data_IF_716720182009
#
_entry.id   IF_716720182009
#
_cell.length_a   1.000
_cell.length_b   1.000
_cell.length_c   1.000
_cell.angle_alpha   90.00
_cell.angle_beta   90.00
_cell.angle_gamma   90.00
#
_symmetry.space_group_name_H-M   'P 1'
#
loop_
_entity.id
_entity.type
_entity.pdbx_description
1 polymer ?
#
# COMPACT_ATOMS: atom_id res chain seq x y z
N UNK A 1 -16.30 -28.31 -2.79
CA UNK A 1 -15.68 -27.09 -3.46
C UNK A 1 -13.92 -25.90 -2.49
N UNK A 2 -14.02 -26.72 -1.28
CA UNK A 2 -12.90 -26.49 0.06
C UNK A 2 -11.61 -26.64 -0.78
N UNK A 3 -11.41 -27.78 -1.14
CA UNK A 3 -9.72 -28.48 -1.67
C UNK A 3 -9.95 -27.72 -2.81
N UNK A 4 -10.28 -27.45 -3.90
CA UNK A 4 -9.84 -26.66 -5.05
C UNK A 4 -9.75 -25.09 -4.45
N UNK A 5 -10.15 -24.57 -3.59
CA UNK A 5 -9.48 -23.19 -2.69
C UNK A 5 -8.31 -23.44 -2.04
N UNK A 6 -8.25 -24.31 -1.65
CA UNK A 6 -6.92 -24.99 -0.72
C UNK A 6 -5.75 -25.48 -2.16
N UNK A 7 -5.78 -25.98 -3.01
CA UNK A 7 -5.30 -26.10 -3.93
C UNK A 7 -4.87 -25.04 -4.68
N UNK A 8 -5.69 -24.07 -5.02
CA UNK A 8 -5.14 -23.01 -5.51
C UNK A 8 -4.54 -22.01 -4.34
N UNK A 9 -4.87 -22.08 -3.04
CA UNK A 9 -4.23 -20.78 -2.07
C UNK A 9 -2.82 -21.44 -1.73
N UNK A 10 -2.66 -23.04 -2.26
CA UNK A 10 -1.06 -23.76 -2.29
C UNK A 10 -0.39 -23.59 -2.98
N UNK A 11 -1.30 -23.36 -4.57
CA UNK A 11 -0.37 -22.79 -5.60
C UNK A 11 0.12 -20.97 -5.29
N UNK A 12 -0.88 -20.33 -4.95
CA UNK A 12 -0.88 -18.87 -5.04
C UNK A 12 -0.20 -17.85 -4.01
N UNK A 13 0.88 -19.66 -2.97
CA UNK A 13 1.86 -18.72 -1.83
C UNK A 13 2.99 -17.71 -2.77
N UNK A 14 3.06 -17.10 -3.02
CA UNK A 14 3.66 -15.24 -3.20
C UNK A 14 5.50 -16.14 -3.81
N UNK A 15 5.68 -16.55 -3.89
CA UNK A 15 6.82 -17.22 -4.64
C UNK A 15 6.85 -18.49 -6.37
N UNK A 16 5.45 -18.94 -5.70
CA UNK A 16 5.32 -20.28 -6.87
C UNK A 16 4.09 -19.96 -7.68
N UNK A 17 3.17 -18.81 -7.66
CA UNK A 17 2.55 -18.32 -8.45
C UNK A 17 2.95 -18.37 -9.97
N UNK A 18 3.83 -17.69 -10.34
CA UNK A 18 4.64 -17.43 -11.75
C UNK A 18 4.94 -18.65 -12.14
N UNK A 19 5.55 -19.79 -11.41
CA UNK A 19 6.22 -20.87 -11.80
C UNK A 19 5.09 -21.77 -12.38
N UNK A 20 3.85 -22.17 -11.15
CA UNK A 20 2.23 -22.64 -11.50
C UNK A 20 1.78 -22.05 -13.10
N UNK A 21 1.63 -21.02 -13.03
CA UNK A 21 0.97 -20.28 -14.03
C UNK A 21 2.19 -20.73 -15.86
N UNK A 22 3.03 -20.69 -15.50
CA UNK A 22 3.83 -20.68 -16.47
C UNK A 22 3.66 -22.47 -17.10
N UNK A 23 4.03 -23.13 -15.98
CA UNK A 23 3.80 -24.22 -16.23
C UNK A 23 2.26 -25.09 -16.66
N UNK A 24 1.64 -24.81 -16.37
CA UNK A 24 0.58 -24.81 -16.68
C UNK A 24 -0.10 -24.23 -18.45
N UNK A 25 0.48 -23.30 -18.28
CA UNK A 25 -0.14 -22.40 -20.15
C UNK A 25 0.99 -22.96 -20.86
N UNK A 26 2.27 -23.61 -20.60
CA UNK A 26 3.77 -24.07 -21.37
C UNK A 26 3.20 -25.26 -21.16
N UNK A 27 2.73 -26.25 -20.52
CA UNK A 27 2.07 -27.47 -20.92
C UNK A 27 0.74 -27.85 -21.85
N UNK A 28 -0.29 -26.63 -21.77
CA UNK A 28 -1.18 -26.61 -22.97
C UNK A 28 -0.80 -26.44 -23.77
N UNK A 29 0.26 -25.16 -24.03
CA UNK A 29 0.66 -25.10 -25.57
C UNK A 29 1.65 -25.96 -26.20
N UNK A 30 2.76 -26.95 -25.24
CA UNK A 30 2.99 -28.08 -25.72
C UNK A 30 2.20 -29.20 -26.11
N UNK A 31 0.91 -29.64 -25.46
CA UNK A 31 0.51 -30.50 -25.58
C UNK A 31 -0.92 -30.22 -27.15
N UNK A 32 -1.10 -28.87 -27.23
CA UNK A 32 -1.93 -28.20 -28.22
C UNK A 32 -0.51 -28.86 -29.63
N UNK A 33 0.20 -27.84 -29.50
CA UNK A 33 1.33 -27.93 -30.62
C UNK A 33 1.56 -29.95 -31.12
N UNK A 34 1.47 -30.77 -30.08
CA UNK A 34 1.82 -32.12 -30.07
C UNK A 34 0.29 -32.67 -30.94
N UNK A 35 -0.42 -32.44 -30.51
CA UNK A 35 -2.01 -32.97 -31.46
C UNK A 35 -2.38 -32.18 -32.51
N UNK A 36 -1.51 -31.08 -32.67
CA UNK A 36 -1.82 -30.80 -34.22
C UNK A 36 -0.70 -31.20 -35.42
N UNK A 37 0.48 -31.24 -34.46
CA UNK A 37 1.69 -31.08 -35.33
C UNK A 37 2.41 -32.72 -35.37
N UNK A 38 1.40 -33.54 -34.38
CA UNK A 38 2.21 -34.99 -34.25
C UNK A 38 3.09 -34.89 -33.92
N UNK A 39 4.37 -34.24 -33.77
CA UNK A 39 5.58 -34.35 -33.62
C UNK A 39 5.95 -33.87 -32.02
N UNK A 40 6.63 -34.62 -31.50
CA UNK A 40 6.93 -34.21 -30.09
C UNK A 40 8.29 -33.37 -29.76
N UNK A 41 8.87 -33.69 -31.19
CA UNK A 41 10.28 -32.59 -30.82
C UNK A 41 9.56 -30.79 -30.95
N UNK A 42 8.92 -30.89 -31.92
CA UNK A 42 8.13 -29.40 -31.43
C UNK A 42 7.33 -29.02 -30.14
N UNK A 43 6.19 -29.94 -29.86
CA UNK A 43 5.89 -29.73 -28.64
C UNK A 43 6.75 -29.75 -27.27
N UNK A 44 8.27 -30.45 -27.48
CA UNK A 44 9.27 -30.18 -26.49
C UNK A 44 9.79 -28.44 -26.76
N UNK A 45 10.21 -28.47 -27.88
CA UNK A 45 10.67 -26.74 -27.96
C UNK A 45 9.92 -25.78 -27.85
N UNK A 46 8.49 -25.81 -27.95
CA UNK A 46 7.15 -24.78 -27.86
C UNK A 46 7.45 -24.34 -26.43
N UNK A 47 7.48 -25.76 -25.82
CA UNK A 47 7.50 -25.94 -24.13
C UNK A 47 8.56 -25.19 -23.46
N UNK A 48 9.77 -25.48 -23.77
CA UNK A 48 10.92 -24.55 -23.36
C UNK A 48 11.07 -23.33 -23.92
N UNK A 49 10.75 -22.70 -24.92
CA UNK A 49 10.52 -21.24 -25.07
C UNK A 49 9.79 -20.70 -24.54
N UNK A 50 8.13 -21.06 -24.80
CA UNK A 50 6.98 -20.46 -23.59
C UNK A 50 7.00 -20.51 -21.97
N UNK A 51 7.82 -21.28 -21.83
CA UNK A 51 7.65 -21.21 -20.29
C UNK A 51 8.50 -19.98 -19.92
N UNK A 52 9.90 -19.78 -19.85
CA UNK A 52 10.39 -18.04 -19.38
C UNK A 52 9.72 -17.03 -20.08
N UNK A 53 9.16 -16.69 -20.93
CA UNK A 53 8.25 -15.79 -21.39
C UNK A 53 6.84 -15.96 -20.55
N UNK A 54 5.86 -16.98 -20.34
CA UNK A 54 4.88 -16.75 -19.79
C UNK A 54 5.35 -16.40 -18.07
N UNK A 55 6.33 -17.04 -17.21
CA UNK A 55 6.86 -17.07 -16.15
C UNK A 55 6.98 -15.69 -15.73
N UNK A 56 7.84 -14.71 -16.58
CA UNK A 56 8.16 -13.54 -16.65
C UNK A 56 6.88 -12.39 -16.64
N UNK A 57 5.92 -12.47 -17.52
CA UNK A 57 4.95 -11.82 -17.53
C UNK A 57 4.17 -12.35 -16.54
N UNK A 58 3.94 -13.48 -16.03
CA UNK A 58 2.49 -13.51 -14.89
C UNK A 58 3.47 -13.27 -13.57
N UNK A 59 4.93 -13.48 -13.61
CA UNK A 59 5.70 -12.78 -12.06
C UNK A 59 5.58 -10.94 -11.89
N UNK A 60 5.32 -10.15 -13.20
CA UNK A 60 5.34 -8.78 -13.46
C UNK A 60 3.61 -8.48 -13.09
N UNK A 61 2.94 -8.92 -13.43
CA UNK A 61 1.38 -8.90 -13.75
C UNK A 61 1.14 -9.04 -12.18
N UNK A 62 1.32 -10.15 -11.50
CA UNK A 62 0.92 -10.17 -9.84
C UNK A 62 1.84 -9.23 -9.15
N UNK A 63 2.71 -8.86 -9.35
CA UNK A 63 3.17 -7.68 -8.72
C UNK A 63 2.93 -6.21 -8.70
N UNK A 64 2.57 -5.88 -10.19
CA UNK A 64 1.48 -4.74 -10.24
C UNK A 64 0.59 -4.68 -9.73
N UNK A 65 -0.38 -6.20 -9.74
CA UNK A 65 -1.92 -6.19 -8.84
C UNK A 65 -1.71 -5.66 -7.65
N UNK A 66 -0.89 -6.96 -7.12
CA UNK A 66 -0.46 -6.34 -5.67
C UNK A 66 0.09 -5.03 -5.31
N UNK A 67 0.87 -4.81 -5.91
CA UNK A 67 1.23 -3.39 -5.79
C UNK A 67 -0.20 -2.28 -5.89
N UNK A 68 -0.86 -2.10 -6.53
CA UNK A 68 -2.21 -1.54 -6.48
C UNK A 68 -3.04 -1.96 -5.56
N UNK A 69 -3.41 -3.24 -4.84
CA UNK A 69 -4.07 -3.34 -3.67
C UNK A 69 -3.47 -3.15 -2.94
N UNK A 70 -2.33 -3.28 -2.86
CA UNK A 70 -1.50 -2.60 -1.45
C UNK A 70 -1.86 -1.09 -1.27
N UNK A 71 -1.71 -0.27 -2.36
CA UNK A 71 -2.08 0.93 -2.36
C UNK A 71 -3.06 1.55 -1.48
N UNK A 72 -4.12 0.44 -2.45
CA UNK A 72 -5.62 0.70 -2.28
C UNK A 72 -5.97 0.36 -0.62
N UNK A 73 -5.44 -0.66 -0.23
CA UNK A 73 -5.54 -1.00 1.52
C UNK A 73 -4.74 0.26 2.41
N UNK A 74 -3.93 0.72 1.75
CA UNK A 74 -3.14 1.74 2.90
C UNK A 74 -4.05 2.98 2.75
N UNK A 75 -4.34 3.37 1.53
CA UNK A 75 -5.34 4.67 1.58
C UNK A 75 -6.26 4.31 1.60
N UNK A 76 -7.51 2.89 2.01
CA UNK A 76 -8.33 3.00 3.16
C UNK A 76 -8.33 2.76 4.62
N UNK A 77 -6.91 2.35 4.89
CA UNK A 77 -6.60 2.55 6.13
C UNK A 77 -6.46 3.90 6.74
N UNK A 78 -5.86 4.71 6.23
CA UNK A 78 -5.82 5.87 6.51
C UNK A 78 -6.98 7.19 6.14
N UNK A 79 -7.76 6.29 5.28
CA UNK A 79 -9.07 7.12 5.34
C UNK A 79 -10.14 6.43 6.43
N UNK A 80 -9.91 5.20 7.00
CA UNK A 80 -10.61 4.91 8.00
C UNK A 80 -9.51 5.44 10.01
N UNK A 81 -8.69 5.48 9.77
CA UNK A 81 -7.99 6.07 10.67
C UNK A 81 -8.44 7.56 10.92
N UNK A 82 -8.01 8.59 9.65
CA UNK A 82 -8.76 9.64 9.40
C UNK A 82 -10.10 9.95 9.87
N UNK A 83 -10.78 9.48 9.14
CA UNK A 83 -12.54 9.37 9.47
C UNK A 83 -12.56 8.67 11.37
N UNK A 84 -12.01 7.93 11.69
CA UNK A 84 -11.38 8.10 13.21
C UNK A 84 -11.29 8.84 14.22
N UNK A 85 -10.87 9.93 14.12
CA UNK A 85 -10.65 10.88 14.55
C UNK A 85 -11.56 11.71 15.29
N UNK A 86 -11.74 12.15 16.40
CA UNK A 86 -12.28 12.82 17.04
C UNK A 86 -12.51 14.38 16.07
N UNK A 87 -13.51 15.15 16.61
CA UNK A 87 -13.95 16.87 16.02
C UNK A 87 -12.43 17.93 16.82
N UNK A 88 -12.16 17.33 18.17
CA UNK A 88 -11.02 18.17 18.78
C UNK A 88 -9.17 17.56 18.42
N UNK A 89 -9.18 16.26 17.88
CA UNK A 89 -8.38 15.67 16.83
C UNK A 89 -8.17 16.20 15.66
N UNK A 90 -9.05 16.55 14.96
CA UNK A 90 -9.32 17.46 13.48
C UNK A 90 -8.94 18.74 13.62
N UNK A 91 -9.16 19.29 14.67
CA UNK A 91 -8.69 20.47 15.16
C UNK A 91 -7.26 20.38 15.16
N UNK A 92 -6.54 19.74 15.60
CA UNK A 92 -5.43 19.75 15.90
C UNK A 92 -4.60 19.49 14.52
N UNK A 93 -4.91 18.67 13.81
CA UNK A 93 -4.47 18.32 12.48
C UNK A 93 -4.23 19.53 11.47
N UNK A 94 -5.77 20.30 11.39
CA UNK A 94 -5.93 21.43 10.75
C UNK A 94 -5.08 22.30 11.19
N UNK A 95 -4.76 22.16 12.53
CA UNK A 95 -3.64 23.94 12.86
C UNK A 95 -1.92 23.31 12.14
N UNK A 96 -2.16 22.07 11.69
CA UNK A 96 -0.70 21.97 11.09
C UNK A 96 -0.67 22.56 9.46
N UNK A 97 -2.26 22.17 9.16
CA UNK A 97 -1.93 22.34 7.46
C UNK A 97 -2.15 24.09 7.31
N UNK A 98 -2.85 24.74 8.44
CA UNK A 98 -3.10 26.03 8.27
C UNK A 98 -1.58 26.34 8.87
N UNK A 99 -0.71 25.68 9.34
CA UNK A 99 0.75 26.43 9.59
C UNK A 99 1.56 26.01 7.87
N UNK A 100 0.65 24.93 7.42
CA UNK A 100 1.52 25.35 6.02
C UNK A 100 2.63 23.82 6.31
N UNK A 101 2.57 23.03 7.34
CA UNK A 101 3.93 22.08 7.58
C UNK A 101 3.83 21.21 8.58
N UNK A 102 4.70 19.41 8.18
CA UNK A 102 4.11 18.72 9.25
C UNK A 102 4.64 19.28 10.47
N UNK A 103 5.24 20.13 10.74
CA UNK A 103 5.84 20.07 11.95
C UNK A 103 5.59 21.43 12.84
N UNK A 104 5.35 21.76 14.17
CA UNK A 104 5.54 22.78 15.11
C UNK A 104 5.92 22.44 16.04
N UNK A 105 6.75 23.75 16.72
CA UNK A 105 7.43 23.93 17.56
C UNK A 105 6.25 23.68 18.86
N UNK A 106 6.66 23.56 20.27
CA UNK A 106 5.52 23.38 20.90
C UNK A 106 5.30 24.67 21.24
N UNK A 107 6.08 26.10 21.57
CA UNK A 107 5.72 27.09 21.80
C UNK A 107 4.77 27.26 20.83
N UNK A 108 4.71 27.05 19.45
CA UNK A 108 3.35 27.83 18.59
C UNK A 108 1.99 26.96 19.34
N UNK A 109 2.24 25.45 19.27
CA UNK A 109 1.65 24.96 19.76
C UNK A 109 0.74 25.41 20.65
N UNK A 110 1.62 25.46 22.00
CA UNK A 110 0.67 26.24 23.21
C UNK A 110 -0.06 27.44 22.83
N UNK A 111 0.58 28.28 21.86
CA UNK A 111 0.02 29.41 21.33
C UNK A 111 -2.07 29.33 20.77
N UNK A 112 -1.87 28.08 20.41
CA UNK A 112 -3.29 27.24 19.42
C UNK A 112 -3.91 26.81 20.84
N UNK A 113 -5.11 27.27 20.75
CA UNK A 113 -6.25 27.13 21.51
C UNK A 113 -6.96 25.75 21.66
N UNK A 114 -5.79 24.32 21.44
CA UNK A 114 -6.18 23.56 21.45
C UNK A 114 -6.07 22.18 22.63
N UNK A 115 -6.87 21.07 22.77
CA UNK A 115 -7.16 20.12 23.96
C UNK A 115 -5.95 19.19 23.87
N UNK A 116 -5.22 19.77 25.34
CA UNK A 116 -4.31 18.44 25.25
C UNK A 116 -4.40 17.01 25.21
N UNK A 117 -5.59 17.32 25.36
CA UNK A 117 -5.98 15.68 25.62
C UNK A 117 -5.95 14.85 23.98
N UNK A 118 -6.41 15.92 23.05
CA UNK A 118 -6.54 15.32 21.70
C UNK A 118 -4.62 15.14 20.87
N UNK A 119 -3.94 16.03 21.75
CA UNK A 119 -2.59 16.21 21.20
C UNK A 119 -1.90 14.79 22.31
N UNK A 120 -2.42 14.55 23.37
CA UNK A 120 -1.81 13.30 23.59
C UNK A 120 -2.45 11.88 22.94
N UNK A 121 -4.01 11.91 22.88
CA UNK A 121 -4.15 10.69 21.84
C UNK A 121 -3.99 10.42 20.71
N UNK A 122 -3.51 12.18 20.02
CA UNK A 122 -2.57 11.58 18.68
C UNK A 122 -1.33 11.00 18.75
N UNK A 123 -0.59 11.47 19.62
CA UNK A 123 0.43 10.87 20.09
C UNK A 123 0.56 9.23 20.53
N UNK A 124 -0.62 8.83 21.09
CA UNK A 124 -0.72 7.52 21.86
C UNK A 124 -1.21 6.67 20.34
N UNK A 125 -1.92 7.41 19.51
CA UNK A 125 -2.72 6.48 18.64
C UNK A 125 -0.99 6.07 17.54
N UNK A 126 0.24 6.83 17.72
CA UNK A 126 1.39 7.16 16.75
C UNK A 126 0.88 7.81 15.41
N UNK A 127 0.14 8.74 15.56
CA UNK A 127 -0.10 9.91 14.62
C UNK A 127 0.50 11.48 14.52
N UNK A 128 1.04 11.35 15.84
CA UNK A 128 2.10 12.82 16.27
C UNK A 128 3.13 12.22 16.96
N UNK A 129 4.55 12.95 16.30
CA UNK A 129 5.63 12.22 17.77
C UNK A 129 6.47 13.65 17.55
N UNK A 130 6.68 13.47 18.98
CA UNK A 130 7.83 14.30 19.75
C UNK A 130 8.99 14.12 18.89
N UNK A 131 9.61 15.08 18.28
CA UNK A 131 11.15 15.23 17.97
C UNK A 131 11.72 16.70 18.06
N UNK A 132 13.17 16.67 18.39
CA UNK A 132 13.96 17.87 17.94
C UNK A 132 14.24 18.52 16.92
N UNK A 133 14.47 19.80 16.83
CA UNK A 133 14.28 20.30 15.42
C UNK A 133 15.99 20.16 15.40
N UNK A 134 16.43 20.50 13.78
CA UNK A 134 17.62 20.52 13.63
C UNK A 134 18.77 21.46 14.29
N UNK A 135 17.96 22.34 15.01
CA UNK A 135 19.20 22.92 16.13
C UNK A 135 19.50 22.74 17.36
N UNK A 136 18.96 21.27 17.92
CA UNK A 136 18.52 20.65 18.68
C UNK A 136 18.61 21.10 20.17
N UNK A 137 17.82 22.34 19.76
CA UNK A 137 17.49 23.09 21.06
C UNK A 137 15.57 23.04 21.16
N UNK A 138 15.01 22.97 20.19
CA UNK A 138 13.79 23.22 19.92
C UNK A 138 12.85 21.97 19.95
N UNK A 139 12.31 21.64 20.76
CA UNK A 139 11.19 20.34 20.78
C UNK A 139 10.16 20.76 19.92
N UNK A 140 9.29 19.87 19.08
CA UNK A 140 8.58 20.07 18.29
C UNK A 140 8.10 18.72 17.88
N UNK A 141 6.32 19.23 17.66
CA UNK A 141 5.58 18.02 17.27
C UNK A 141 5.71 17.73 15.79
N UNK A 142 6.03 16.42 15.10
CA UNK A 142 5.65 16.25 14.03
C UNK A 142 4.43 15.28 13.65
N UNK A 143 3.35 15.80 12.77
CA UNK A 143 2.61 15.04 11.69
C UNK A 143 2.59 13.99 10.93
N UNK A 144 1.76 12.94 11.12
CA UNK A 144 2.52 11.43 10.30
C UNK A 144 1.84 12.40 8.85
N UNK A 145 2.76 12.24 8.06
CA UNK A 145 3.00 12.96 6.86
C UNK A 145 1.95 12.69 5.60
N UNK A 146 1.53 11.00 5.60
CA UNK A 146 0.09 10.42 5.08
C UNK A 146 -1.09 11.15 5.62
N UNK A 147 -1.10 11.23 6.56
CA UNK A 147 -2.48 12.20 7.65
C UNK A 147 -2.28 13.54 7.26
N UNK A 148 -1.12 14.25 7.29
CA UNK A 148 -1.29 16.08 6.54
C UNK A 148 -1.39 15.75 4.66
N UNK A 149 -0.83 15.10 4.52
CA UNK A 149 -1.55 15.08 2.80
C UNK A 149 -2.94 14.60 3.15
N UNK A 150 -3.91 13.55 3.65
CA UNK A 150 -5.09 13.65 2.93
C UNK A 150 -5.42 14.60 3.90
N UNK A 151 -5.32 15.33 4.80
CA UNK A 151 -5.82 16.83 5.41
C UNK A 151 -5.93 17.65 4.79
N UNK A 152 -4.73 18.01 4.25
CA UNK A 152 -4.90 19.13 2.94
C UNK A 152 -5.53 19.02 1.66
N UNK A 153 -5.88 17.70 0.97
CA UNK A 153 -6.53 17.11 0.10
C UNK A 153 -7.80 17.15 0.40
N UNK A 154 -8.31 17.10 1.65
CA UNK A 154 -9.72 17.11 2.00
C UNK A 154 -10.06 18.83 2.34
N UNK A 155 -9.35 19.49 2.82
CA UNK A 155 -9.56 21.17 2.81
C UNK A 155 -9.53 21.75 1.82
N UNK A 156 -8.39 21.62 0.62
CA UNK A 156 -8.41 21.95 -0.88
C UNK A 156 -9.96 21.25 -1.49
N UNK A 157 -10.88 20.36 -1.36
CA UNK A 157 -11.80 19.39 -1.49
C UNK A 157 -12.88 20.40 -1.03
N UNK A 158 -13.12 20.71 0.01
CA UNK A 158 -13.75 21.61 0.88
C UNK A 158 -14.19 23.31 0.27
N UNK A 159 -13.13 23.82 -0.58
CA UNK A 159 -12.96 24.88 -1.26
C UNK A 159 -13.43 24.96 -2.82
N UNK A 160 -13.65 24.10 -2.86
CA UNK A 160 -14.36 24.43 -4.53
C UNK A 160 -15.88 23.94 -4.61
#
# INVERSE_FOLDING_TARGET
>A
METLEKWAERIYSESDFGRGVATSISGAIGLSTYLFFNDWVIALFSVMISFPIIRIAASSSYKWNQDRAQQKSIERALECTFNGLTEHEKLVVAAFVDAGGTTLTFSQINRLDLSSAAIESLVQRELLWTSVMSDGMTESFVLDMALFDKALSATNESAH
#
